data_IF_877925936587
#
_entry.id   IF_877925936587
#
_cell.length_a   1.000
_cell.length_b   1.000
_cell.length_c   1.000
_cell.angle_alpha   90.00
_cell.angle_beta   90.00
_cell.angle_gamma   90.00
#
_symmetry.space_group_name_H-M   'P 1'
#
loop_
_entity.id
_entity.type
_entity.pdbx_description
1 polymer ?
#
# COMPACT_ATOMS: atom_id res chain seq x y z
N UNK A 1 9.51 -29.07 -13.45
CA UNK A 1 10.44 -28.09 -13.86
C UNK A 1 10.77 -27.23 -12.21
N UNK A 2 12.01 -26.93 -12.70
CA UNK A 2 12.77 -26.86 -11.08
C UNK A 2 12.45 -25.61 -10.59
N UNK A 3 11.92 -25.71 -9.29
CA UNK A 3 11.60 -24.73 -8.10
C UNK A 3 13.33 -23.88 -8.08
N UNK A 4 12.74 -22.41 -9.01
CA UNK A 4 13.88 -22.23 -8.08
C UNK A 4 14.33 -21.78 -6.77
N UNK A 5 15.41 -21.69 -6.40
CA UNK A 5 15.21 -21.13 -4.82
C UNK A 5 15.20 -19.75 -5.04
N UNK A 6 13.93 -19.28 -4.16
CA UNK A 6 13.78 -18.12 -4.39
C UNK A 6 15.01 -17.29 -3.55
N UNK A 7 15.26 -16.02 -4.48
CA UNK A 7 16.76 -15.71 -4.80
C UNK A 7 16.78 -14.49 -3.42
N UNK A 8 17.66 -15.03 -2.41
CA UNK A 8 17.79 -13.56 -1.36
C UNK A 8 18.40 -12.54 -1.30
N UNK A 9 17.88 -11.43 -1.20
CA UNK A 9 18.76 -10.09 -1.48
C UNK A 9 19.60 -10.43 -0.14
N UNK A 10 19.56 -10.74 0.95
CA UNK A 10 20.11 -10.85 1.94
C UNK A 10 21.57 -11.47 1.87
N UNK A 11 21.40 -12.36 0.76
CA UNK A 11 22.48 -13.50 0.44
C UNK A 11 23.54 -12.83 -0.72
N UNK A 12 22.96 -11.67 -1.04
CA UNK A 12 23.56 -11.07 -2.56
C UNK A 12 24.81 -10.18 -1.85
N UNK A 13 25.81 -10.68 -1.75
CA UNK A 13 27.10 -9.50 -1.76
C UNK A 13 27.41 -7.96 -2.50
N UNK A 14 26.46 -7.38 -2.71
CA UNK A 14 27.01 -6.05 -3.17
C UNK A 14 26.74 -5.14 -2.12
N UNK A 15 27.08 -3.60 -3.12
CA UNK A 15 26.79 -2.46 -1.84
C UNK A 15 25.44 -1.67 -2.83
N UNK A 16 25.84 -0.11 -2.38
CA UNK A 16 25.59 0.74 -3.43
C UNK A 16 26.37 1.32 -4.43
N UNK A 17 25.37 1.08 -5.57
CA UNK A 17 26.39 1.08 -6.56
C UNK A 17 27.09 2.34 -6.72
N UNK A 18 28.65 2.90 -7.23
CA UNK A 18 28.67 4.01 -7.93
C UNK A 18 27.16 4.76 -8.57
N UNK A 19 28.16 6.57 -8.36
CA UNK A 19 27.56 7.74 -9.30
C UNK A 19 28.13 7.43 -10.40
N UNK A 20 26.57 7.72 -11.44
CA UNK A 20 27.31 7.72 -12.69
C UNK A 20 27.77 9.63 -12.75
N UNK A 21 29.13 9.72 -13.54
CA UNK A 21 30.01 10.87 -13.31
C UNK A 21 28.97 12.20 -13.87
N UNK A 22 28.95 13.42 -13.61
CA UNK A 22 27.62 13.84 -14.37
C UNK A 22 28.01 14.76 -15.85
N UNK A 23 29.51 14.80 -16.07
CA UNK A 23 30.06 14.94 -17.70
C UNK A 23 29.58 13.60 -18.07
N UNK A 24 29.50 12.49 -17.47
CA UNK A 24 28.58 11.15 -18.65
C UNK A 24 27.65 10.92 -18.59
N UNK A 25 26.67 11.66 -17.84
CA UNK A 25 24.95 11.54 -17.35
C UNK A 25 24.60 12.04 -19.36
N UNK A 26 23.76 10.85 -19.65
CA UNK A 26 23.42 11.17 -21.24
C UNK A 26 21.58 11.76 -20.97
N UNK A 27 20.83 12.31 -21.69
CA UNK A 27 19.94 13.30 -21.95
C UNK A 27 18.77 12.40 -21.71
N UNK A 28 17.90 12.60 -20.75
CA UNK A 28 16.66 11.93 -20.17
C UNK A 28 15.41 11.22 -22.00
N UNK A 29 16.15 12.42 -22.78
CA UNK A 29 15.53 12.56 -23.92
C UNK A 29 16.13 11.26 -25.01
N UNK A 30 17.29 10.56 -24.62
CA UNK A 30 18.20 10.03 -25.44
C UNK A 30 17.42 8.52 -25.72
N UNK A 31 17.67 7.95 -27.08
CA UNK A 31 16.99 6.98 -27.44
C UNK A 31 17.10 5.81 -27.33
N UNK A 32 18.66 5.67 -26.35
CA UNK A 32 19.09 4.72 -25.87
C UNK A 32 18.95 4.10 -24.53
N UNK A 33 18.14 5.15 -23.65
CA UNK A 33 17.67 4.82 -22.51
C UNK A 33 16.27 3.55 -22.43
N UNK A 34 16.70 2.71 -22.07
CA UNK A 34 15.37 1.75 -21.64
C UNK A 34 15.07 1.29 -20.49
N UNK A 35 14.55 1.00 -20.35
CA UNK A 35 13.08 0.17 -19.05
C UNK A 35 13.18 -0.86 -19.31
N UNK A 36 14.43 -1.40 -17.86
CA UNK A 36 14.26 -2.77 -18.22
C UNK A 36 14.19 -3.66 -16.78
N UNK A 37 13.45 -4.73 -16.54
CA UNK A 37 13.58 -5.75 -15.32
C UNK A 37 14.93 -5.98 -14.74
N UNK A 38 15.16 -5.14 -13.74
CA UNK A 38 16.18 -5.58 -12.97
C UNK A 38 16.86 -6.71 -12.79
N UNK A 39 18.46 -7.65 -13.02
CA UNK A 39 18.56 -8.59 -12.44
C UNK A 39 18.64 -8.40 -10.96
N UNK A 40 18.82 -9.54 -10.24
CA UNK A 40 18.68 -9.71 -8.40
C UNK A 40 19.90 -9.08 -8.23
N UNK A 41 21.32 -9.08 -8.41
CA UNK A 41 22.05 -8.05 -8.08
C UNK A 41 22.12 -6.37 -7.90
N UNK A 42 21.16 -5.81 -9.31
CA UNK A 42 20.88 -4.73 -9.77
C UNK A 42 19.36 -4.57 -8.94
N UNK A 43 18.52 -5.46 -8.30
CA UNK A 43 17.62 -5.37 -7.53
C UNK A 43 17.81 -4.80 -6.16
N UNK A 44 18.69 -5.77 -6.18
CA UNK A 44 19.65 -5.40 -4.36
C UNK A 44 20.20 -4.39 -4.17
N UNK A 45 21.00 -3.63 -5.39
CA UNK A 45 21.33 -2.11 -5.17
C UNK A 45 20.31 -0.86 -5.45
N UNK A 46 19.12 -1.71 -6.04
CA UNK A 46 18.57 -0.42 -5.85
C UNK A 46 18.03 -0.65 -4.25
N UNK A 47 17.56 -1.60 -3.49
CA UNK A 47 17.46 -1.45 -1.78
C UNK A 47 18.51 -0.19 -1.52
N UNK A 48 19.80 -0.92 -1.69
CA UNK A 48 20.52 -0.02 -1.07
C UNK A 48 20.51 1.59 -1.57
N UNK A 49 19.82 1.87 -2.29
CA UNK A 49 19.95 3.08 -3.40
C UNK A 49 18.93 3.69 -2.54
N UNK A 50 17.84 3.07 -2.00
CA UNK A 50 16.51 3.61 -1.32
C UNK A 50 16.37 3.16 -0.08
N UNK A 51 17.26 2.96 0.46
CA UNK A 51 17.27 2.48 1.76
C UNK A 51 16.93 3.62 2.93
N UNK A 52 17.59 4.70 2.77
CA UNK A 52 17.46 6.35 3.54
C UNK A 52 16.00 6.20 3.82
N UNK A 53 15.13 6.26 2.71
CA UNK A 53 13.86 6.85 2.24
C UNK A 53 12.97 5.93 3.12
N UNK A 54 13.01 4.62 3.03
CA UNK A 54 12.05 2.98 3.27
C UNK A 54 12.91 2.18 4.37
N UNK A 55 13.95 2.46 5.12
CA UNK A 55 14.24 1.32 5.68
C UNK A 55 13.40 1.55 7.46
N UNK A 56 13.31 2.57 7.82
CA UNK A 56 12.81 3.07 8.78
C UNK A 56 13.69 3.17 10.27
N UNK A 57 13.45 1.99 11.15
CA UNK A 57 14.77 2.37 12.11
C UNK A 57 15.55 0.94 12.02
N UNK A 58 15.51 0.37 10.57
CA UNK A 58 16.07 -0.82 10.31
C UNK A 58 17.90 -0.65 10.05
N UNK A 59 18.63 -1.16 10.20
CA UNK A 59 19.97 -1.25 9.63
C UNK A 59 19.73 -1.91 8.37
N UNK A 60 20.72 -1.45 7.31
CA UNK A 60 20.66 -1.92 5.79
C UNK A 60 20.95 -3.34 5.66
N UNK A 61 21.38 -4.25 6.81
CA UNK A 61 21.08 -5.71 6.42
C UNK A 61 19.92 -5.97 7.12
N UNK A 62 19.82 -5.57 8.05
CA UNK A 62 18.15 -6.02 8.56
C UNK A 62 16.59 -5.69 7.28
N UNK A 63 17.21 -4.47 6.78
CA UNK A 63 16.28 -3.82 5.43
C UNK A 63 16.44 -4.73 4.59
N UNK A 64 17.46 -5.60 4.02
CA UNK A 64 17.54 -6.56 3.17
C UNK A 64 17.20 -7.85 3.57
N UNK A 65 16.86 -8.37 4.80
CA UNK A 65 16.32 -8.90 4.99
C UNK A 65 14.38 -9.26 5.44
N UNK A 66 14.58 -7.99 5.92
CA UNK A 66 12.65 -7.52 5.10
C UNK A 66 12.35 -7.44 4.08
N UNK A 67 13.29 -7.48 3.03
CA UNK A 67 12.66 -7.67 1.59
C UNK A 67 12.73 -8.81 0.83
N UNK A 68 13.82 -9.84 1.22
CA UNK A 68 13.83 -11.11 1.39
C UNK A 68 11.95 -11.53 1.88
N UNK A 69 11.41 -11.57 3.11
CA UNK A 69 10.41 -11.84 3.85
C UNK A 69 9.38 -11.40 2.94
N UNK A 70 9.68 -10.42 2.60
CA UNK A 70 8.83 -9.27 1.94
C UNK A 70 8.25 -9.99 0.05
N UNK A 71 9.34 -10.60 -0.66
CA UNK A 71 9.43 -11.33 -2.03
C UNK A 71 9.12 -12.97 -1.66
N UNK A 72 9.08 -13.27 -0.41
CA UNK A 72 8.82 -14.57 -0.27
C UNK A 72 7.18 -14.94 -0.18
N UNK A 73 6.27 -13.68 0.36
CA UNK A 73 5.02 -13.36 0.40
C UNK A 73 4.24 -13.71 -0.85
N UNK A 74 2.70 -14.38 -0.35
CA UNK A 74 2.15 -14.76 -1.47
C UNK A 74 1.68 -13.83 -2.46
N UNK A 75 1.79 -12.26 -2.26
CA UNK A 75 1.51 -11.03 -2.74
C UNK A 75 2.75 -10.99 -3.90
N UNK A 76 3.91 -11.00 -3.79
CA UNK A 76 4.90 -11.21 -4.56
C UNK A 76 5.93 -12.06 -4.96
N UNK A 77 5.53 -13.10 -4.44
CA UNK A 77 6.91 -14.55 -4.68
C UNK A 77 6.32 -15.10 -6.13
N UNK A 78 6.84 -15.66 -6.65
CA UNK A 78 6.98 -16.16 -7.76
C UNK A 78 7.02 -15.42 -8.84
N UNK A 79 7.60 -14.44 -8.84
CA UNK A 79 7.81 -13.68 -9.78
C UNK A 79 6.74 -12.16 -9.85
N UNK A 80 6.11 -12.26 -9.08
CA UNK A 80 4.63 -11.29 -8.78
C UNK A 80 5.07 -10.06 -8.55
N UNK A 81 6.20 -9.72 -7.83
CA UNK A 81 6.81 -8.69 -8.22
C UNK A 81 8.12 -8.19 -9.18
N UNK A 82 8.09 -7.08 -9.24
CA UNK A 82 9.30 -6.86 -10.70
C UNK A 82 10.05 -5.34 -10.11
N UNK A 83 11.07 -5.63 -9.85
CA UNK A 83 12.28 -4.49 -10.00
C UNK A 83 12.52 -4.08 -11.26
N UNK A 84 12.52 -2.96 -11.71
CA UNK A 84 12.24 -2.05 -12.49
C UNK A 84 13.75 -1.11 -12.66
N UNK A 85 14.70 -0.67 -13.89
CA UNK A 85 15.59 0.09 -13.44
C UNK A 85 15.99 0.48 -14.71
N UNK A 86 15.81 2.29 -15.15
CA UNK A 86 16.12 2.71 -16.22
C UNK A 86 17.70 2.95 -16.18
N UNK A 87 18.20 2.62 -17.72
CA UNK A 87 19.58 2.27 -18.35
C UNK A 87 19.86 2.45 -19.23
N UNK A 88 21.12 1.90 -19.92
CA UNK A 88 21.61 2.20 -21.06
C UNK A 88 22.69 1.33 -21.22
N UNK A 89 23.21 0.74 -22.52
CA UNK A 89 23.87 0.06 -22.75
C UNK A 89 25.35 0.76 -23.51
N UNK A 90 24.95 2.20 -23.16
CA UNK A 90 26.27 3.01 -23.53
C UNK A 90 27.15 3.38 -22.54
N UNK A 91 26.54 3.39 -21.86
CA UNK A 91 27.56 3.69 -20.50
C UNK A 91 28.10 2.16 -19.88
N UNK A 92 29.82 2.41 -19.56
CA UNK A 92 30.13 1.22 -19.03
C UNK A 92 29.65 0.59 -18.19
N UNK A 93 29.48 -0.97 -18.17
CA UNK A 93 28.40 -1.30 -16.83
C UNK A 93 29.58 -1.54 -15.72
N UNK A 94 29.03 -1.49 -13.97
CA UNK A 94 29.93 -1.61 -13.51
C UNK A 94 31.09 -2.48 -13.03
N UNK A 95 31.92 -2.45 -12.00
CA UNK A 95 32.52 -3.37 -12.09
C UNK A 95 32.36 -4.52 -11.90
N UNK A 96 31.11 -4.50 -10.82
CA UNK A 96 30.53 -6.59 -10.57
C UNK A 96 29.70 -6.56 -11.77
N UNK A 97 29.59 -6.32 -12.55
CA UNK A 97 28.91 -6.42 -13.61
C UNK A 97 27.32 -6.10 -13.98
N UNK A 98 27.16 -5.29 -12.88
CA UNK A 98 25.37 -4.43 -13.08
C UNK A 98 25.41 -3.37 -13.95
N UNK A 99 24.22 -2.92 -14.43
CA UNK A 99 24.21 -2.16 -16.05
C UNK A 99 24.07 -0.82 -14.38
N UNK A 100 24.53 0.69 -15.58
CA UNK A 100 24.42 1.97 -14.71
C UNK A 100 22.97 2.07 -13.77
N UNK A 101 22.38 1.80 -12.90
CA UNK A 101 20.94 2.74 -12.72
C UNK A 101 20.87 4.28 -13.00
N UNK A 102 20.19 4.70 -13.61
CA UNK A 102 19.45 6.20 -13.35
C UNK A 102 18.22 6.62 -12.95
N UNK A 103 17.39 5.32 -12.51
CA UNK A 103 16.34 5.75 -11.80
C UNK A 103 15.83 4.08 -11.54
N UNK A 104 14.95 3.70 -10.63
CA UNK A 104 14.05 2.52 -10.15
C UNK A 104 12.96 2.63 -9.53
N UNK A 105 12.36 1.31 -9.60
CA UNK A 105 10.74 1.14 -9.19
C UNK A 105 10.39 -0.01 -9.35
N UNK A 106 8.96 -0.05 -8.64
CA UNK A 106 8.84 -1.67 -8.34
C UNK A 106 7.36 -1.74 -8.96
N UNK A 107 6.96 -2.88 -9.43
CA UNK A 107 5.53 -3.22 -9.61
C UNK A 107 5.19 -4.25 -9.18
N UNK A 108 4.07 -4.15 -8.65
CA UNK A 108 3.46 -5.77 -8.10
C UNK A 108 2.23 -6.07 -8.80
N UNK A 109 2.00 -7.53 -9.13
CA UNK A 109 0.61 -7.77 -9.64
C UNK A 109 0.05 -7.94 -9.03
N UNK A 110 -1.52 -7.04 -9.29
CA UNK A 110 -2.31 -7.36 -7.40
C UNK A 110 -3.88 -7.91 -8.38
N UNK A 111 -4.69 -8.85 -7.67
CA UNK A 111 -6.24 -8.52 -7.82
C UNK A 111 -6.72 -7.46 -7.99
N UNK A 112 -7.72 -7.58 -9.14
CA UNK A 112 -8.32 -6.08 -8.98
C UNK A 112 -9.60 -6.07 -9.56
N UNK A 113 -10.78 -4.99 -9.71
CA UNK A 113 -11.89 -5.09 -9.91
C UNK A 113 -12.45 -4.23 -10.76
N UNK A 114 -12.98 -4.21 -11.80
CA UNK A 114 -13.49 -3.05 -12.77
C UNK A 114 -15.65 -3.87 -12.70
N UNK A 115 -16.23 -2.50 -12.29
CA UNK A 115 -17.58 -2.44 -12.48
C UNK A 115 -17.88 -1.78 -12.84
N UNK A 116 -18.98 -1.88 -13.84
CA UNK A 116 -19.61 -0.83 -14.49
C UNK A 116 -21.14 -1.42 -14.82
N UNK A 117 -21.92 -0.60 -15.02
CA UNK A 117 -23.79 -1.20 -15.17
C UNK A 117 -24.06 -2.39 -14.46
N UNK A 118 -23.87 -2.43 -13.09
CA UNK A 118 -23.64 -3.88 -12.24
C UNK A 118 -22.84 -5.37 -12.64
N UNK A 119 -22.41 -4.78 -13.88
CA UNK A 119 -21.57 -5.95 -14.23
C UNK A 119 -20.37 -5.79 -13.25
N UNK A 120 -19.71 -6.92 -12.63
CA UNK A 120 -18.42 -6.94 -12.12
C UNK A 120 -17.19 -7.94 -13.05
N UNK A 121 -16.22 -7.29 -13.41
CA UNK A 121 -15.14 -8.27 -13.73
C UNK A 121 -14.01 -8.10 -12.75
N UNK A 122 -13.12 -9.29 -12.50
CA UNK A 122 -12.02 -9.96 -11.91
C UNK A 122 -11.04 -9.42 -13.16
N UNK A 123 -10.14 -8.74 -12.84
CA UNK A 123 -9.04 -8.09 -13.41
C UNK A 123 -7.55 -8.37 -12.90
N UNK A 124 -6.44 -8.68 -13.60
CA UNK A 124 -5.19 -8.01 -13.17
C UNK A 124 -4.83 -6.89 -13.29
N UNK A 125 -4.21 -5.74 -12.29
CA UNK A 125 -3.61 -4.35 -12.31
C UNK A 125 -2.38 -4.75 -11.31
N UNK A 126 -1.73 -3.28 -11.69
CA UNK A 126 -0.27 -3.20 -11.24
C UNK A 126 -0.57 -2.35 -9.86
N UNK A 127 0.09 -2.45 -8.48
CA UNK A 127 0.41 -1.65 -7.39
C UNK A 127 1.92 -0.93 -8.04
N UNK A 128 2.06 0.30 -8.10
CA UNK A 128 3.70 1.19 -8.20
C UNK A 128 4.40 1.11 -6.86
N UNK A 129 5.51 0.43 -6.45
CA UNK A 129 6.71 1.01 -5.14
C UNK A 129 7.95 1.56 -5.30
N UNK A 130 8.18 2.02 -4.83
CA UNK A 130 9.74 2.16 -4.52
C UNK A 130 10.22 3.04 -5.39
N UNK A 131 9.52 4.20 -6.22
CA UNK A 131 9.92 5.06 -7.14
C UNK A 131 10.78 5.86 -6.68
N UNK A 132 12.24 5.82 -7.31
CA UNK A 132 13.43 6.51 -6.50
C UNK A 132 14.38 7.10 -7.82
N UNK A 133 14.79 8.29 -7.44
CA UNK A 133 15.72 8.68 -8.43
C UNK A 133 17.01 9.16 -7.44
N UNK A 134 18.25 8.85 -7.67
CA UNK A 134 19.63 9.48 -6.64
C UNK A 134 19.61 10.88 -6.49
N UNK A 135 19.80 11.39 -5.61
CA UNK A 135 19.99 13.27 -5.69
C UNK A 135 20.63 13.94 -6.47
N UNK A 136 22.07 12.74 -7.05
CA UNK A 136 22.81 13.15 -8.01
C UNK A 136 21.78 13.18 -9.65
N UNK A 137 21.25 12.87 -9.51
CA UNK A 137 19.98 12.46 -10.75
C UNK A 137 18.77 13.33 -10.51
N UNK A 138 18.35 13.58 -9.74
CA UNK A 138 17.47 14.87 -9.30
C UNK A 138 17.17 16.31 -10.56
N UNK A 139 16.08 16.45 -11.29
CA UNK A 139 16.04 17.37 -11.86
C UNK A 139 16.45 17.29 -13.41
N UNK A 140 17.00 16.03 -13.83
CA UNK A 140 17.67 15.43 -15.17
C UNK A 140 16.80 14.78 -15.70
N UNK A 141 15.28 14.68 -15.43
CA UNK A 141 13.88 13.76 -16.16
C UNK A 141 14.32 12.41 -15.81
N UNK A 142 15.07 11.33 -15.54
CA UNK A 142 15.27 10.32 -15.71
C UNK A 142 13.98 9.70 -15.20
N UNK A 143 13.57 10.07 -13.91
CA UNK A 143 12.06 9.11 -13.47
C UNK A 143 11.34 9.31 -14.25
N UNK A 144 10.99 10.68 -15.02
CA UNK A 144 10.19 11.01 -15.96
C UNK A 144 10.14 10.20 -17.04
N UNK A 145 11.37 9.70 -17.14
CA UNK A 145 11.64 8.81 -18.65
C UNK A 145 10.97 7.53 -17.93
N UNK A 146 11.35 7.15 -17.21
CA UNK A 146 11.16 6.14 -16.26
C UNK A 146 9.56 5.32 -16.31
N UNK A 147 9.09 6.46 -15.52
CA UNK A 147 7.31 6.50 -15.54
C UNK A 147 6.80 6.26 -16.85
N UNK A 148 7.24 7.10 -17.72
CA UNK A 148 6.73 7.19 -19.03
C UNK A 148 6.65 5.98 -19.52
N UNK A 149 7.74 5.17 -19.78
CA UNK A 149 8.21 3.84 -20.69
C UNK A 149 7.32 2.53 -19.69
N UNK A 150 7.42 2.80 -17.98
CA UNK A 150 6.34 2.18 -16.95
C UNK A 150 5.06 1.91 -17.99
N UNK A 151 4.53 3.01 -17.76
CA UNK A 151 3.93 3.11 -18.31
C UNK A 151 2.63 2.47 -19.10
N UNK A 152 3.71 2.06 -20.01
CA UNK A 152 3.34 1.36 -21.93
C UNK A 152 3.55 -0.16 -21.21
N UNK A 153 4.64 -0.14 -20.24
CA UNK A 153 4.96 -1.91 -20.15
C UNK A 153 4.33 -2.07 -19.14
N UNK A 154 3.46 -1.93 -18.20
CA UNK A 154 2.25 -2.35 -17.72
C UNK A 154 1.34 -2.22 -17.97
N UNK A 155 1.00 -2.08 -19.34
CA UNK A 155 -0.21 -2.25 -19.94
C UNK A 155 -0.65 -4.35 -20.42
N UNK A 156 1.06 -4.46 -20.27
CA UNK A 156 0.56 -6.01 -20.98
C UNK A 156 1.72 -6.98 -19.95
N UNK A 157 2.51 -6.02 -18.76
CA UNK A 157 3.20 -6.73 -18.39
C UNK A 157 2.28 -8.09 -17.53
N UNK A 158 3.37 -9.15 -17.35
CA UNK A 158 2.40 -10.36 -17.15
C UNK A 158 1.19 -10.46 -16.80
N UNK A 159 0.03 -10.13 -17.82
CA UNK A 159 -0.78 -10.98 -18.52
C UNK A 159 -0.73 -12.27 -19.39
N UNK A 160 -1.19 -13.17 -18.94
CA UNK A 160 -0.95 -14.93 -19.41
C UNK A 160 -1.52 -15.04 -20.35
N UNK A 161 -2.79 -14.07 -20.43
CA UNK A 161 -3.66 -13.99 -21.68
C UNK A 161 -3.32 -12.96 -23.00
N UNK A 162 -2.89 -12.27 -22.82
CA UNK A 162 -2.77 -11.53 -23.80
C UNK A 162 -4.06 -9.84 -23.40
N UNK A 163 -4.74 -10.51 -22.63
CA UNK A 163 -5.30 -8.89 -21.87
C UNK A 163 -4.77 -7.64 -21.64
N UNK A 164 -5.60 -6.84 -21.75
CA UNK A 164 -4.27 -5.46 -21.00
C UNK A 164 -5.02 -5.29 -19.27
N UNK A 165 -3.73 -4.77 -18.96
CA UNK A 165 -3.69 -4.53 -17.49
C UNK A 165 -4.70 -3.54 -17.57
N UNK A 166 -5.89 -3.15 -17.10
CA UNK A 166 -6.62 -2.16 -17.25
C UNK A 166 -5.88 -0.59 -16.72
N UNK A 167 -5.38 -0.86 -15.39
CA UNK A 167 -5.20 0.14 -14.38
C UNK A 167 -3.76 -0.30 -13.54
N UNK A 168 -3.31 0.96 -13.41
CA UNK A 168 -2.18 0.61 -12.40
C UNK A 168 -2.42 2.01 -11.05
N UNK A 169 -1.61 1.51 -9.97
CA UNK A 169 -1.90 2.54 -8.80
C UNK A 169 -0.41 2.76 -8.60
N UNK A 170 -0.29 3.87 -7.46
CA UNK A 170 0.90 4.28 -6.72
C UNK A 170 0.02 5.55 -5.77
N UNK A 171 0.92 5.67 -4.70
CA UNK A 171 0.66 6.35 -3.46
C UNK A 171 1.41 7.60 -3.59
N UNK A 172 1.50 8.57 -3.93
CA UNK A 172 2.69 10.06 -4.26
C UNK A 172 2.40 10.74 -2.98
N UNK A 173 4.00 10.24 -2.75
CA UNK A 173 4.76 11.26 -1.85
C UNK A 173 5.36 12.26 -2.31
N UNK A 174 5.12 13.08 -3.60
CA UNK A 174 5.46 14.24 -4.05
C UNK A 174 4.65 15.02 -4.55
N UNK A 175 3.47 14.94 -4.35
CA UNK A 175 2.77 15.65 -4.45
C UNK A 175 1.40 15.59 -5.61
N UNK A 176 0.73 16.63 -6.38
CA UNK A 176 -0.43 15.92 -6.99
C UNK A 176 0.43 15.52 -8.79
N UNK A 177 1.10 16.41 -9.23
CA UNK A 177 1.79 17.00 -10.24
C UNK A 177 2.93 15.95 -10.91
N UNK A 178 3.56 15.08 -10.09
CA UNK A 178 4.73 14.62 -10.90
C UNK A 178 3.91 13.72 -12.02
N UNK A 179 3.25 12.30 -11.37
CA UNK A 179 2.45 11.59 -11.82
C UNK A 179 1.48 11.26 -12.52
N UNK A 180 0.46 12.58 -12.04
CA UNK A 180 -0.25 13.31 -12.93
C UNK A 180 0.26 13.40 -14.41
N UNK A 181 1.21 13.79 -14.96
CA UNK A 181 1.93 14.22 -16.05
C UNK A 181 2.10 12.81 -16.84
N UNK A 182 1.95 11.42 -16.18
CA UNK A 182 2.44 10.30 -16.53
C UNK A 182 1.02 9.25 -17.04
N UNK A 183 0.14 10.09 -16.12
CA UNK A 183 -1.38 9.30 -16.88
C UNK A 183 -1.83 9.15 -15.52
N UNK A 184 -1.10 8.51 -13.92
CA UNK A 184 -1.81 8.32 -12.96
C UNK A 184 -2.36 9.54 -12.18
N UNK A 185 -3.75 9.69 -12.66
CA UNK A 185 -4.24 11.07 -12.01
C UNK A 185 -4.60 10.85 -10.70
N UNK A 186 -4.67 12.02 -9.85
CA UNK A 186 -5.04 11.85 -8.68
C UNK A 186 -6.48 12.01 -7.91
N UNK A 187 -7.24 10.76 -7.37
CA UNK A 187 -7.91 10.43 -6.51
C UNK A 187 -7.80 11.44 -5.47
N UNK A 188 -9.57 11.75 -5.31
CA UNK A 188 -9.64 12.26 -3.32
C UNK A 188 -9.04 10.97 -2.67
N UNK A 189 -8.62 11.39 -1.56
CA UNK A 189 -8.19 10.50 -0.75
C UNK A 189 -8.09 11.07 0.59
N UNK A 190 -8.90 10.63 1.69
CA UNK A 190 -9.14 11.44 3.16
C UNK A 190 -8.69 10.80 4.22
N UNK A 191 -8.43 10.75 5.08
CA UNK A 191 -8.20 10.33 6.82
C UNK A 191 -8.72 11.32 7.77
N UNK A 192 -9.10 9.69 8.93
CA UNK A 192 -9.36 10.27 10.07
C UNK A 192 -7.78 9.80 11.04
N UNK A 193 -7.44 10.37 12.04
CA UNK A 193 -6.39 10.33 13.05
C UNK A 193 -7.28 10.40 14.29
N UNK A 194 -6.99 8.84 15.10
CA UNK A 194 -7.46 8.90 16.98
C UNK A 194 -6.00 8.85 17.24
N UNK A 195 -6.25 9.51 18.71
CA UNK A 195 -5.06 9.37 19.30
C UNK A 195 -4.62 7.80 20.13
N UNK A 196 -3.47 7.25 20.33
CA UNK A 196 -3.88 6.03 21.81
C UNK A 196 -4.70 6.62 22.98
N UNK A 197 -5.16 5.18 23.42
CA UNK A 197 -6.34 5.34 24.29
C UNK A 197 -5.72 4.64 26.02
N UNK A 198 -5.47 5.32 26.64
CA UNK A 198 -5.42 5.21 28.04
C UNK A 198 -5.67 3.42 28.44
N UNK A 199 -5.53 2.46 28.77
CA UNK A 199 -5.85 1.87 29.59
C UNK A 199 -6.99 1.31 30.60
N UNK A 200 -7.05 2.64 31.36
CA UNK A 200 -8.16 2.81 32.40
C UNK A 200 -9.29 3.69 31.44
N UNK A 201 -9.11 4.75 30.92
CA UNK A 201 -10.00 5.30 29.99
C UNK A 201 -10.66 4.53 29.34
N UNK A 202 -9.88 3.51 28.56
CA UNK A 202 -10.95 2.21 27.87
C UNK A 202 -11.61 1.41 28.31
N UNK A 203 -11.32 1.27 29.79
CA UNK A 203 -11.37 0.07 30.42
C UNK A 203 -13.31 0.76 31.27
N UNK A 204 -12.80 2.27 31.28
CA UNK A 204 -13.96 2.87 31.59
C UNK A 204 -15.09 2.95 30.28
N UNK A 205 -14.59 3.15 29.09
CA UNK A 205 -15.76 3.65 28.02
C UNK A 205 -15.99 1.95 27.09
N UNK A 206 -15.03 1.50 27.76
CA UNK A 206 -15.62 -0.45 26.80
C UNK A 206 -17.48 -0.42 27.68
N UNK A 207 -17.50 -0.19 29.14
CA UNK A 207 -18.49 -0.76 29.51
C UNK A 207 -20.02 0.00 28.60
N UNK A 208 -19.98 0.76 27.59
CA UNK A 208 -20.91 1.78 27.04
C UNK A 208 -21.37 1.22 25.67
N UNK A 209 -20.08 -0.22 25.37
CA UNK A 209 -20.62 -0.47 24.28
C UNK A 209 -20.28 -2.14 24.19
N UNK A 210 -20.80 -2.38 22.71
CA UNK A 210 -21.01 -3.61 22.45
C UNK A 210 -19.35 -4.48 22.81
N UNK A 211 -19.60 -6.01 23.52
CA UNK A 211 -18.24 -6.48 23.27
C UNK A 211 -17.42 -6.82 22.02
N UNK A 212 -16.23 -6.37 21.65
CA UNK A 212 -15.56 -7.10 20.34
C UNK A 212 -14.63 -8.31 20.84
N UNK A 213 -14.10 -8.94 19.98
CA UNK A 213 -12.93 -10.11 19.77
C UNK A 213 -12.24 -9.58 18.89
N UNK A 214 -10.68 -9.91 19.31
CA UNK A 214 -9.53 -9.70 18.81
C UNK A 214 -9.70 -10.88 17.59
N UNK A 215 -9.13 -10.54 16.58
CA UNK A 215 -8.98 -10.99 15.07
C UNK A 215 -7.31 -11.83 15.12
N UNK A 216 -6.96 -12.97 15.31
CA UNK A 216 -5.83 -13.53 14.98
C UNK A 216 -5.73 -13.58 13.34
N UNK A 217 -4.66 -14.17 12.71
CA UNK A 217 -4.70 -14.24 10.89
C UNK A 217 -5.10 -15.63 10.51
N UNK A 218 -5.56 -16.73 11.76
CA UNK A 218 -6.46 -17.84 11.31
C UNK A 218 -8.05 -17.08 11.15
N UNK A 219 -8.80 -16.10 11.92
CA UNK A 219 -9.70 -15.77 11.77
C UNK A 219 -10.07 -15.18 10.43
N UNK A 220 -9.37 -14.11 9.48
CA UNK A 220 -9.18 -12.94 8.93
C UNK A 220 -9.77 -14.21 7.49
N UNK A 221 -8.85 -15.71 7.77
CA UNK A 221 -9.99 -16.51 6.41
C UNK A 221 -11.30 -16.60 6.48
N UNK A 222 -11.62 -16.55 6.98
CA UNK A 222 -13.58 -16.17 7.42
C UNK A 222 -14.17 -15.67 6.99
N UNK A 223 -13.68 -14.13 7.38
CA UNK A 223 -14.37 -12.68 7.03
C UNK A 223 -14.28 -12.24 5.56
N UNK A 224 -15.44 -12.06 4.88
CA UNK A 224 -15.88 -12.33 3.68
C UNK A 224 -15.53 -10.77 3.67
N UNK A 225 -14.37 -10.56 3.54
CA UNK A 225 -13.45 -9.11 2.61
C UNK A 225 -13.88 -8.49 1.24
N UNK A 226 -13.61 -9.69 0.41
CA UNK A 226 -13.61 -9.34 -0.69
C UNK A 226 -15.10 -9.93 -1.49
N UNK A 227 -15.75 -10.60 -0.95
CA UNK A 227 -17.32 -10.76 -1.37
C UNK A 227 -18.22 -9.65 -0.79
N UNK A 228 -18.04 -8.79 0.36
CA UNK A 228 -18.55 -7.76 0.76
C UNK A 228 -18.06 -6.32 -0.67
N UNK A 229 -17.10 -6.55 -0.78
CA UNK A 229 -16.39 -5.23 -1.73
C UNK A 229 -16.95 -5.56 -3.06
N UNK A 230 -17.17 -6.65 -3.49
CA UNK A 230 -17.49 -7.38 -5.19
C UNK A 230 -19.30 -6.70 -4.78
N UNK A 231 -19.74 -7.02 -3.57
CA UNK A 231 -21.31 -6.38 -3.60
C UNK A 231 -21.54 -4.75 -3.33
N UNK A 232 -20.28 -4.26 -2.74
CA UNK A 232 -20.46 -3.18 -3.04
C UNK A 232 -20.18 -2.32 -4.20
N UNK A 233 -19.35 -2.50 -5.30
CA UNK A 233 -18.96 -2.49 -6.50
C UNK A 233 -19.92 -2.42 -7.51
N UNK A 234 -20.64 -4.26 -7.53
CA UNK A 234 -21.79 -3.67 -8.07
C UNK A 234 -22.97 -2.96 -8.00
N UNK A 235 -23.45 -2.89 -6.53
CA UNK A 235 -24.35 -1.65 -5.93
C UNK A 235 -23.79 -0.62 -6.59
N UNK A 236 -22.65 -0.09 -6.11
CA UNK A 236 -22.15 1.55 -6.92
C UNK A 236 -22.52 1.86 -8.26
N UNK A 237 -21.95 0.59 -9.54
CA UNK A 237 -21.86 0.60 -10.37
C UNK A 237 -22.99 0.76 -11.14
N UNK A 238 -24.59 -0.22 -10.32
CA UNK A 238 -25.94 0.19 -10.46
C UNK A 238 -26.35 1.42 -10.44
N UNK A 239 -26.16 1.93 -9.18
CA UNK A 239 -26.43 3.47 -8.79
C UNK A 239 -26.32 4.20 -9.69
N UNK A 240 -24.98 4.31 -10.30
CA UNK A 240 -24.65 5.10 -11.13
C UNK A 240 -23.89 4.84 -12.44
N UNK A 241 -24.93 4.84 -13.39
CA UNK A 241 -24.80 3.77 -14.79
C UNK A 241 -23.62 4.49 -16.08
N UNK A 242 -23.14 4.21 -16.74
CA UNK A 242 -22.39 4.53 -16.86
C UNK A 242 -20.97 5.14 -16.41
N UNK A 243 -20.46 5.41 -15.06
CA UNK A 243 -19.58 5.29 -14.73
C UNK A 243 -18.85 4.19 -14.63
N UNK A 244 -17.81 4.36 -14.48
CA UNK A 244 -17.01 3.00 -13.97
C UNK A 244 -16.10 2.84 -12.96
N UNK A 245 -16.12 1.87 -11.65
CA UNK A 245 -16.23 1.56 -10.61
C UNK A 245 -14.49 0.80 -10.46
N UNK A 246 -13.48 1.04 -9.65
CA UNK A 246 -12.25 0.14 -9.65
C UNK A 246 -12.08 0.04 -8.23
N UNK A 247 -11.63 -0.83 -7.82
CA UNK A 247 -10.99 -1.26 -6.67
C UNK A 247 -9.88 -2.48 -6.78
N UNK A 248 -8.85 -2.34 -5.81
CA UNK A 248 -7.88 -3.49 -5.37
C UNK A 248 -8.81 -4.29 -4.55
N UNK A 249 -8.20 -5.96 -4.87
CA UNK A 249 -9.00 -6.95 -4.30
C UNK A 249 -8.43 -6.92 -2.78
N UNK A 250 -9.63 -6.56 -1.23
CA UNK A 250 -8.74 -6.96 -0.35
C UNK A 250 -8.70 -8.37 0.33
N UNK A 251 -7.81 -9.12 -0.19
CA UNK A 251 -7.69 -10.38 -0.07
C UNK A 251 -6.42 -10.07 0.57
N UNK A 252 -6.21 -12.06 1.90
CA UNK A 252 -5.29 -12.27 2.69
C UNK A 252 -3.64 -11.98 1.71
N UNK A 253 -3.58 -12.20 0.56
CA UNK A 253 -1.95 -12.21 0.07
C UNK A 253 -1.55 -10.49 0.49
N UNK A 254 -2.39 -9.41 0.32
CA UNK A 254 -2.33 -8.15 0.95
C UNK A 254 -2.14 -8.11 2.24
N UNK A 255 -2.74 -8.11 3.03
CA UNK A 255 -2.88 -8.65 4.59
C UNK A 255 -1.65 -8.97 4.85
N UNK A 256 -1.63 -10.04 4.79
CA UNK A 256 -0.25 -11.21 5.07
C UNK A 256 1.11 -10.41 4.52
N UNK A 257 1.47 -9.19 3.04
CA UNK A 257 2.43 -8.47 2.92
C UNK A 257 2.54 -7.80 4.17
N UNK A 258 1.67 -7.16 4.71
CA UNK A 258 1.69 -5.78 5.74
C UNK A 258 1.70 -5.90 6.83
N UNK A 259 1.41 -8.33 7.45
CA UNK A 259 1.90 -8.12 8.57
C UNK A 259 3.04 -9.21 8.37
N UNK A 260 3.50 -9.30 7.44
CA UNK A 260 5.06 -10.20 7.36
C UNK A 260 6.04 -8.80 7.62
N UNK A 261 5.87 -7.37 7.32
CA UNK A 261 6.71 -5.98 7.30
C UNK A 261 6.38 -5.74 9.25
N UNK A 262 5.23 -5.48 9.60
CA UNK A 262 4.74 -5.33 10.70
C UNK A 262 5.58 -6.32 11.93
N UNK A 263 5.61 -7.61 11.73
CA UNK A 263 6.26 -8.81 12.38
C UNK A 263 7.83 -8.82 12.24
N UNK A 264 8.35 -8.33 10.94
CA UNK A 264 9.75 -8.84 10.98
C UNK A 264 10.07 -6.77 11.93
N UNK A 265 9.51 -6.00 11.97
CA UNK A 265 9.82 -4.83 12.50
C UNK A 265 9.66 -5.01 14.09
N UNK A 266 8.53 -5.24 14.71
CA UNK A 266 8.15 -5.29 15.95
C UNK A 266 9.63 -6.65 16.36
N UNK A 267 9.80 -7.43 15.98
CA UNK A 267 10.46 -8.75 16.28
C UNK A 267 12.11 -7.71 16.59
N UNK A 268 12.63 -6.94 15.63
CA UNK A 268 13.98 -5.77 15.39
C UNK A 268 13.69 -5.05 16.65
N UNK A 269 12.59 -4.30 16.97
CA UNK A 269 13.01 -3.21 18.22
C UNK A 269 12.14 -3.91 19.49
N UNK A 270 12.31 -5.42 19.76
CA UNK A 270 12.12 -5.93 20.74
C UNK A 270 10.73 -6.49 21.30
N UNK A 271 10.13 -6.64 20.23
CA UNK A 271 8.56 -5.99 21.00
C UNK A 271 8.22 -7.30 21.15
N UNK A 272 7.50 -8.33 21.67
CA UNK A 272 6.36 -9.88 21.36
C UNK A 272 5.88 -9.83 20.45
N UNK A 273 5.53 -11.08 19.68
CA UNK A 273 4.91 -11.19 18.56
C UNK A 273 3.54 -10.46 18.02
N UNK A 274 3.28 -9.81 17.11
CA UNK A 274 1.91 -9.36 17.15
C UNK A 274 1.06 -10.07 17.05
N UNK A 275 0.39 -11.00 17.60
CA UNK A 275 -1.04 -11.94 17.44
C UNK A 275 -2.21 -11.26 16.88
N UNK A 276 -2.25 -9.89 17.47
CA UNK A 276 -3.78 -9.25 17.20
C UNK A 276 -3.47 -9.00 15.79
N UNK A 277 -4.25 -9.16 15.12
CA UNK A 277 -4.40 -8.23 13.61
C UNK A 277 -5.58 -7.37 13.13
N UNK A 278 -6.64 -7.03 14.22
CA UNK A 278 -8.07 -6.57 14.28
C UNK A 278 -8.49 -7.00 15.44
N UNK A 279 -10.00 -6.12 14.96
CA UNK A 279 -11.21 -6.77 16.13
C UNK A 279 -12.38 -7.13 15.61
N UNK A 280 -13.13 -7.75 15.88
CA UNK A 280 -14.28 -7.96 15.17
C UNK A 280 -15.58 -8.12 16.42
N UNK A 281 -16.46 -7.14 15.73
CA UNK A 281 -17.87 -7.13 16.65
C UNK A 281 -19.03 -8.62 16.15
N UNK A 282 -18.81 -9.68 16.14
CA UNK A 282 -19.10 -11.27 15.55
C UNK A 282 -20.45 -11.27 15.57
N UNK A 283 -21.52 -10.54 16.17
CA UNK A 283 -22.95 -10.10 15.96
C UNK A 283 -23.10 -9.70 14.95
N UNK A 284 -22.54 -8.70 14.39
CA UNK A 284 -22.77 -7.68 13.43
C UNK A 284 -21.91 -8.20 12.09
N UNK A 285 -20.67 -8.66 12.67
CA UNK A 285 -19.55 -9.01 11.37
C UNK A 285 -19.06 -7.82 11.34
N UNK A 286 -19.46 -6.62 11.83
CA UNK A 286 -17.95 -5.22 11.45
C UNK A 286 -16.84 -6.03 11.76
N UNK A 287 -16.17 -5.66 10.95
CA UNK A 287 -14.68 -6.10 11.72
C UNK A 287 -13.57 -4.69 11.37
N UNK A 288 -12.86 -4.41 11.95
CA UNK A 288 -11.38 -3.70 11.29
C UNK A 288 -10.14 -4.24 11.78
N UNK A 289 -9.25 -3.95 10.56
CA UNK A 289 -7.99 -4.85 10.21
C UNK A 289 -6.92 -4.35 10.42
N UNK A 290 -5.68 -4.18 11.16
CA UNK A 290 -4.77 -2.98 11.42
C UNK A 290 -3.45 -3.66 11.43
N UNK A 291 -2.18 -3.06 11.25
CA UNK A 291 -0.68 -3.02 11.50
C UNK A 291 0.03 -1.81 11.79
N UNK A 292 1.21 -2.16 12.75
CA UNK A 292 2.06 -0.95 13.14
C UNK A 292 2.89 -1.30 12.17
N UNK A 293 3.23 0.23 11.94
CA UNK A 293 3.72 1.20 10.54
C UNK A 293 5.13 1.86 12.08
N UNK A 294 6.16 1.17 11.80
CA UNK A 294 7.73 1.36 12.11
C UNK A 294 8.42 2.93 11.26
N UNK A 295 8.18 3.92 11.63
CA UNK A 295 8.59 5.06 10.85
C UNK A 295 10.12 4.97 11.75
N UNK A 296 10.93 5.95 10.83
CA UNK A 296 12.78 5.94 11.53
C UNK A 296 12.23 6.61 12.55
N UNK A 297 11.68 7.95 13.35
CA UNK A 297 11.79 8.14 14.51
C UNK A 297 10.47 7.42 15.05
N UNK A 298 10.42 7.42 16.45
CA UNK A 298 9.57 6.68 17.32
C UNK A 298 8.40 7.46 17.78
N UNK A 299 8.40 8.95 17.72
CA UNK A 299 7.07 9.99 17.57
C UNK A 299 6.12 9.93 16.49
N UNK A 300 6.97 9.03 15.42
CA UNK A 300 6.29 9.10 13.66
C UNK A 300 5.31 7.34 13.75
N UNK A 301 5.76 6.57 14.95
CA UNK A 301 5.09 5.07 14.71
C UNK A 301 3.70 5.19 14.78
N UNK A 302 2.54 4.22 14.00
CA UNK A 302 1.54 4.85 14.33
C UNK A 302 0.94 3.22 14.01
N UNK A 303 -0.42 3.06 14.12
CA UNK A 303 -1.27 1.94 13.69
C UNK A 303 -1.99 2.11 12.74
N UNK A 304 -2.07 1.44 11.53
CA UNK A 304 -3.03 1.73 10.35
C UNK A 304 -3.71 1.07 10.25
N UNK A 305 -5.16 1.08 10.28
CA UNK A 305 -6.24 0.76 9.95
C UNK A 305 -6.36 0.36 8.59
N UNK A 306 -5.65 -1.16 8.03
CA UNK A 306 -5.28 -1.77 6.75
C UNK A 306 -7.14 -1.90 5.89
N UNK A 307 -8.10 -2.04 6.32
CA UNK A 307 -9.74 -2.64 5.82
C UNK A 307 -10.36 -2.38 7.29
N UNK A 308 -11.72 -1.60 6.69
CA UNK A 308 -13.11 -1.70 6.99
C UNK A 308 -13.88 -2.78 6.42
N UNK A 309 -14.51 -3.52 7.01
CA UNK A 309 -15.29 -4.62 7.07
C UNK A 309 -16.74 -4.24 7.45
N UNK A 310 -17.56 -4.20 6.51
CA UNK A 310 -18.95 -3.48 6.89
C UNK A 310 -19.63 -4.63 6.00
N UNK A 311 -20.93 -5.67 6.70
CA UNK A 311 -21.23 -6.27 5.75
C UNK A 311 -22.96 -4.93 5.33
N UNK A 312 -22.50 -5.61 3.81
CA UNK A 312 -23.86 -4.89 3.11
C UNK A 312 -24.77 -4.47 3.72
N UNK A 313 -25.55 -5.82 4.83
CA UNK A 313 -26.72 -5.28 5.12
C UNK A 313 -27.11 -4.25 6.71
N UNK A 314 -25.62 -3.77 6.90
CA UNK A 314 -25.74 -2.98 7.64
C UNK A 314 -24.85 -1.58 7.55
N UNK A 315 -24.71 -0.70 6.54
CA UNK A 315 -24.37 0.32 5.76
C UNK A 315 -25.30 1.48 6.36
N UNK A 316 -26.79 1.18 7.08
CA UNK A 316 -27.77 2.47 7.08
C UNK A 316 -28.19 1.68 8.90
N UNK A 317 -27.45 1.24 9.75
CA UNK A 317 -28.06 0.47 11.00
C UNK A 317 -27.04 1.52 12.08
N UNK A 318 -28.05 2.13 13.00
CA UNK A 318 -27.71 3.04 14.50
C UNK A 318 -27.03 1.64 15.52
N UNK A 319 -26.90 0.03 15.07
CA UNK A 319 -26.26 -0.82 15.82
C UNK A 319 -24.80 -1.03 15.19
N UNK A 320 -24.63 -0.54 13.74
CA UNK A 320 -23.51 -0.67 13.44
C UNK A 320 -22.53 0.66 13.99
N UNK A 321 -22.82 1.77 14.28
CA UNK A 321 -22.29 2.52 14.76
C UNK A 321 -21.43 2.65 16.02
N UNK A 322 -22.40 1.99 17.24
CA UNK A 322 -22.02 1.53 17.96
C UNK A 322 -20.91 0.35 18.22
N UNK A 323 -21.37 -0.57 17.37
CA UNK A 323 -20.21 -1.78 17.05
C UNK A 323 -18.58 -1.00 16.27
N UNK A 324 -19.05 -0.53 15.71
CA UNK A 324 -17.93 0.51 14.67
C UNK A 324 -16.95 1.36 15.88
N UNK A 325 -17.46 2.07 16.97
CA UNK A 325 -17.26 2.42 17.44
C UNK A 325 -16.27 1.92 18.99
N UNK A 326 -16.71 0.65 19.13
CA UNK A 326 -16.19 -0.10 20.29
C UNK A 326 -15.21 -0.31 19.58
N UNK A 327 -14.95 -0.92 18.27
CA UNK A 327 -14.00 -1.64 17.55
C UNK A 327 -12.86 -0.36 17.10
N UNK A 328 -12.99 1.02 16.64
CA UNK A 328 -11.91 2.03 16.93
C UNK A 328 -11.34 1.89 18.13
N UNK A 329 -12.01 2.08 19.51
CA UNK A 329 -11.64 2.14 20.93
C UNK A 329 -10.93 0.86 21.27
N UNK A 330 -10.74 -0.21 20.51
CA UNK A 330 -10.26 -1.19 20.63
C UNK A 330 -8.29 -1.03 20.00
N UNK A 331 -8.98 -0.32 18.61
CA UNK A 331 -7.70 0.12 18.00
C UNK A 331 -6.82 1.12 18.51
N UNK A 332 -7.49 1.83 19.75
CA UNK A 332 -6.94 3.08 19.98
C UNK A 332 -5.55 2.55 21.11
N UNK A 333 -6.94 1.61 22.12
CA UNK A 333 -5.87 0.68 23.02
C UNK A 333 -4.58 -0.05 22.32
N UNK A 334 -5.22 -0.43 21.00
CA UNK A 334 -3.70 -1.09 20.52
C UNK A 334 -2.65 -0.53 20.29
N UNK A 335 -2.48 0.67 19.70
CA UNK A 335 -1.59 1.86 19.54
C UNK A 335 -1.15 2.06 20.95
N UNK A 336 -1.78 2.36 21.92
CA UNK A 336 -1.45 2.69 23.36
C UNK A 336 -0.32 1.42 23.62
N UNK A 337 -0.98 0.36 23.54
CA UNK A 337 -0.20 -1.05 24.03
C UNK A 337 1.30 -1.23 23.11
N UNK A 338 1.36 -0.64 21.84
CA UNK A 338 2.84 -0.76 21.11
C UNK A 338 3.24 0.27 21.19
N UNK A 339 2.94 1.59 21.73
CA UNK A 339 3.49 2.72 21.67
C UNK A 339 3.80 2.96 20.30
N UNK A 340 2.45 3.35 19.58
CA UNK A 340 2.42 4.21 18.38
C UNK A 340 1.72 5.52 18.59
N UNK A 341 3.11 5.86 18.97
CA UNK A 341 3.20 7.27 19.60
C UNK A 341 2.18 8.48 18.60
N UNK A 342 2.05 8.12 17.22
CA UNK A 342 1.41 8.72 16.07
C UNK A 342 0.02 8.16 15.83
N UNK A 343 -0.15 7.24 16.85
CA UNK A 343 -1.48 6.73 17.23
C UNK A 343 -2.56 6.06 16.43
N UNK A 344 -3.79 5.95 15.77
CA UNK A 344 -4.13 4.86 14.78
C UNK A 344 -4.40 6.06 13.60
N UNK A 345 -4.52 5.78 12.21
CA UNK A 345 -5.09 6.38 10.86
C UNK A 345 -5.87 5.41 10.26
N UNK A 346 -7.16 5.86 9.97
CA UNK A 346 -7.91 5.26 8.98
C UNK A 346 -7.91 6.09 7.50
N UNK A 347 -7.95 5.36 6.91
CA UNK A 347 -7.62 5.79 5.41
C UNK A 347 -9.13 5.78 4.83
N UNK A 348 -9.42 6.54 3.56
CA UNK A 348 -10.58 6.71 3.03
C UNK A 348 -11.75 6.23 4.25
N UNK A 349 -11.81 6.86 4.87
CA UNK A 349 -13.09 6.05 5.98
C UNK A 349 -14.35 6.56 5.64
N UNK A 350 -15.24 5.51 5.50
CA UNK A 350 -17.04 5.12 5.78
C UNK A 350 -17.35 6.48 6.29
N UNK A 351 -18.28 6.78 5.94
CA UNK A 351 -18.83 7.96 6.46
C UNK A 351 -19.56 6.99 7.97
N UNK A 352 -19.49 5.75 8.31
CA UNK A 352 -19.56 5.02 9.55
C UNK A 352 -18.61 5.33 10.84
N UNK A 353 -17.59 5.14 9.83
CA UNK A 353 -16.40 5.06 10.38
C UNK A 353 -16.14 6.78 10.87
N UNK A 354 -16.59 7.74 10.00
CA UNK A 354 -16.47 8.70 11.04
C UNK A 354 -17.58 9.31 11.55
N UNK A 355 -19.10 8.89 11.95
CA UNK A 355 -19.90 9.01 12.80
C UNK A 355 -19.32 8.11 13.96
N UNK A 356 -19.02 7.15 14.01
CA UNK A 356 -18.78 6.36 14.85
C UNK A 356 -17.11 7.23 15.46
N UNK A 357 -16.41 7.29 14.96
CA UNK A 357 -14.80 8.36 15.24
C UNK A 357 -15.68 9.41 16.31
N UNK A 358 -16.68 10.34 15.79
CA UNK A 358 -17.21 11.11 16.59
C UNK A 358 -17.99 10.93 17.66
N UNK A 359 -19.01 9.65 17.80
CA UNK A 359 -19.16 9.66 18.93
C UNK A 359 -18.26 9.14 20.27
N UNK A 360 -16.91 8.70 19.99
CA UNK A 360 -16.12 9.05 20.78
C UNK A 360 -15.83 9.72 21.09
N UNK A 361 -15.87 11.20 20.60
CA UNK A 361 -15.24 12.27 21.07
C UNK A 361 -15.79 13.11 22.28
N UNK A 362 -15.48 13.49 23.30
CA UNK A 362 -15.72 14.55 23.78
C UNK A 362 -16.15 15.78 23.29
N UNK A 363 -17.34 16.54 24.00
CA UNK A 363 -17.66 17.97 23.53
C UNK A 363 -16.29 19.11 23.47
N UNK A 364 -15.22 19.06 24.35
CA UNK A 364 -14.24 19.40 24.80
C UNK A 364 -12.92 19.32 23.54
N UNK A 365 -12.82 17.74 23.24
CA UNK A 365 -12.33 17.37 21.94
C UNK A 365 -12.50 17.94 20.19
N UNK A 366 -13.74 18.60 20.79
CA UNK A 366 -14.40 18.65 19.11
C UNK A 366 -15.10 17.83 17.86
N UNK A 367 -14.91 18.48 16.71
CA UNK A 367 -15.18 17.33 15.31
C UNK A 367 -14.14 16.61 15.04
N UNK A 368 -14.45 15.40 15.00
CA UNK A 368 -13.60 14.68 13.51
C UNK A 368 -12.86 15.41 12.86
N UNK A 369 -11.69 15.70 12.48
CA UNK A 369 -11.05 16.03 11.56
C UNK A 369 -11.26 14.87 10.39
N UNK A 370 -11.41 15.49 9.15
CA UNK A 370 -11.19 15.02 7.66
C UNK A 370 -10.11 15.34 7.52
N UNK A 371 -9.64 14.56 7.14
CA UNK A 371 -8.13 15.13 6.40
C UNK A 371 -7.91 15.13 4.83
N UNK A 372 -8.22 16.17 3.75
CA UNK A 372 -7.60 15.81 2.81
C UNK A 372 -6.52 15.81 2.11
N UNK A 373 -5.94 14.92 1.75
CA UNK A 373 -4.11 14.47 1.35
C UNK A 373 -3.94 15.17 0.29
N UNK A 374 -3.42 16.37 0.03
CA UNK A 374 -2.95 17.22 -0.98
C UNK A 374 -1.09 17.29 -1.05
N UNK A 375 -0.22 16.55 -0.51
CA UNK A 375 0.88 16.53 -0.61
C UNK A 375 1.17 15.23 -0.80
N UNK A 376 1.07 14.26 0.02
CA UNK A 376 1.60 12.97 0.76
C UNK A 376 0.30 12.00 0.43
N UNK A 377 0.86 10.53 -0.02
CA UNK A 377 -0.02 9.40 -0.27
C UNK A 377 -1.02 9.48 -0.47
N UNK A 378 -1.07 9.89 -1.93
CA UNK A 378 -1.81 10.78 -2.62
C UNK A 378 -1.88 9.35 -3.49
N UNK A 379 -3.44 9.12 -3.46
CA UNK A 379 -3.91 7.75 -4.23
C UNK A 379 -3.95 8.51 -5.66
N UNK A 380 -3.33 7.95 -6.61
CA UNK A 380 -2.94 8.17 -7.91
C UNK A 380 -2.87 6.65 -8.99
N UNK A 381 -3.99 6.86 -9.63
CA UNK A 381 -4.42 5.65 -10.70
C UNK A 381 -4.46 6.35 -12.01
N UNK A 382 -3.70 4.91 -13.08
CA UNK A 382 -3.79 5.41 -14.31
C UNK A 382 -4.51 4.63 -15.08
N UNK A 383 -5.59 4.66 -15.74
CA UNK A 383 -6.30 3.98 -16.40
C UNK A 383 -5.53 3.83 -17.88
N UNK A 384 -5.63 2.46 -18.54
CA UNK A 384 -4.99 2.17 -19.28
C UNK A 384 -5.71 1.90 -20.71
N UNK A 385 -6.94 1.75 -20.70
CA UNK A 385 -7.86 2.03 -22.32
C UNK A 385 -8.06 3.62 -22.35
N UNK A 386 -8.22 3.44 -23.67
CA UNK A 386 -8.08 4.65 -24.48
C UNK A 386 -9.39 5.86 -24.48
N UNK A 387 -10.47 4.85 -23.93
CA UNK A 387 -11.39 5.21 -23.70
C UNK A 387 -12.03 6.12 -22.71
N UNK A 388 -12.30 7.53 -22.88
CA UNK A 388 -12.13 8.61 -21.98
C UNK A 388 -13.48 8.08 -20.85
N UNK A 389 -13.16 7.33 -19.90
CA UNK A 389 -13.84 6.41 -18.96
C UNK A 389 -14.09 7.60 -17.62
N UNK A 390 -14.96 8.01 -17.04
CA UNK A 390 -15.52 8.38 -15.45
C UNK A 390 -15.01 7.61 -14.71
N UNK A 391 -13.84 7.41 -14.04
CA UNK A 391 -13.54 6.53 -13.25
C UNK A 391 -14.14 6.55 -11.71
N UNK A 392 -14.39 5.99 -10.99
CA UNK A 392 -14.33 6.24 -9.27
C UNK A 392 -13.40 5.33 -8.81
N UNK A 393 -12.55 5.28 -7.88
CA UNK A 393 -12.11 4.81 -7.26
C UNK A 393 -12.13 4.06 -6.03
N UNK A 394 -12.71 2.91 -5.53
CA UNK A 394 -13.44 2.76 -4.48
C UNK A 394 -12.11 2.20 -3.64
N UNK A 395 -12.47 1.77 -2.01
CA UNK A 395 -11.79 1.05 -1.33
C UNK A 395 -9.92 1.60 -1.34
N UNK A 396 -9.73 2.48 -1.50
CA UNK A 396 -8.55 3.67 -1.22
C UNK A 396 -8.04 3.54 0.34
N UNK A 397 -8.12 2.05 1.08
CA UNK A 397 -7.82 2.50 1.99
C UNK A 397 -6.11 1.61 2.39
N UNK A 398 -5.47 1.80 3.57
CA UNK A 398 -4.19 1.34 3.19
C UNK A 398 -3.63 -0.04 2.86
N UNK A 399 -4.36 -0.89 2.78
CA UNK A 399 -4.16 -2.35 2.44
C UNK A 399 -3.76 -2.40 1.16
N UNK A 400 -4.12 -1.42 0.37
CA UNK A 400 -3.61 -1.15 -1.29
C UNK A 400 -2.56 -0.74 -1.39
N UNK A 401 -1.81 -0.19 -0.44
CA UNK A 401 -0.79 0.58 -0.39
C UNK A 401 0.62 -0.60 -0.48
N UNK A 402 1.47 -0.32 -1.61
CA UNK A 402 2.70 -1.34 -2.06
C UNK A 402 3.91 -0.27 -1.60
#
# INVERSE_FOLDING_TARGET
MATADAASFASISTSQPPAIATDSLRSAQSADLRLEPASLLEYVQTAYLNADEWKGPLTIEQYLRREDILQATALTKDGRITGWILTTDLLPKNSDGSRPILASCESIAIHAYVARDGVLEKIQAHGIASVYNRPEHRGKGYASRMMAELAKRLESWQSSDGSINKFSVLFSDIGQTFYARHGWQVFPSTHIHLHPLDPSVYASAKSTFPSVEDLSLEDLRAIPAVEYLEHRLRKASEAKPGKTHVAIRPDLEHFEWHFARDEFQTKIVGKSFPKVKGAIHRATGIALIWCRVYAAKQSDWQLHILHTIIPPSLEASEDAELAMAALLLRAQLEAHNWEMASGVEVWGPPDLVVASAQRLRSKEQGKVEIISRDKEHLCSLRWAPKVNEDIVWMATEKYGWC
#
